data_IF_515637260179
#
_entry.id   IF_515637260179
#
_cell.length_a   1.000
_cell.length_b   1.000
_cell.length_c   1.000
_cell.angle_alpha   90.00
_cell.angle_beta   90.00
_cell.angle_gamma   90.00
#
_symmetry.space_group_name_H-M   'P 1'
#
loop_
_entity.id
_entity.type
_entity.pdbx_description
1 polymer ?
#
# COMPACT_ATOMS: atom_id res chain seq x y z
N UNK A 1 14.01 18.40 9.67
CA UNK A 1 12.77 19.37 10.14
C UNK A 1 11.68 18.63 11.26
N UNK A 2 10.97 19.44 11.81
CA UNK A 2 10.16 18.25 12.85
C UNK A 2 8.61 18.30 11.82
N UNK A 3 8.47 19.95 11.32
CA UNK A 3 6.76 20.17 10.75
C UNK A 3 7.63 20.27 9.25
N UNK A 4 6.45 19.59 8.78
CA UNK A 4 6.94 19.33 6.73
C UNK A 4 6.38 20.80 6.43
N UNK A 5 7.15 21.17 4.99
CA UNK A 5 6.83 22.44 4.64
C UNK A 5 6.66 21.89 3.24
N UNK A 6 5.80 21.03 2.77
CA UNK A 6 5.55 20.88 1.39
C UNK A 6 4.17 20.91 0.87
N UNK A 7 3.94 21.52 -0.51
CA UNK A 7 2.07 21.24 -0.59
C UNK A 7 1.38 20.06 -0.69
N UNK A 8 2.54 18.78 -0.98
CA UNK A 8 1.76 17.67 -0.85
C UNK A 8 3.05 16.70 -0.58
N UNK A 9 2.41 15.57 -0.19
CA UNK A 9 3.23 14.13 0.08
C UNK A 9 2.79 13.26 -0.53
N UNK A 10 3.28 12.32 -1.32
CA UNK A 10 3.18 11.34 -2.42
C UNK A 10 1.83 11.67 -3.59
N UNK A 11 2.11 12.71 -3.50
CA UNK A 11 0.82 13.05 -4.92
C UNK A 11 -0.39 13.51 -3.71
N UNK A 12 -0.26 13.34 -2.36
CA UNK A 12 -1.89 13.45 -1.60
C UNK A 12 -1.71 15.06 -1.11
N UNK A 13 -2.54 16.04 -1.76
CA UNK A 13 -2.58 17.42 -0.82
C UNK A 13 -2.25 17.34 1.00
N UNK A 14 -1.15 18.10 1.25
CA UNK A 14 -0.78 18.54 2.50
C UNK A 14 -0.30 19.59 3.03
N UNK A 15 -1.27 20.21 4.58
CA UNK A 15 -1.69 21.11 4.80
C UNK A 15 -1.02 21.01 6.41
N UNK A 16 -0.05 21.77 6.83
CA UNK A 16 0.11 22.03 8.36
C UNK A 16 -0.60 23.06 9.28
N UNK A 17 -1.13 22.42 10.19
CA UNK A 17 -2.03 23.23 10.93
C UNK A 17 -1.91 22.75 12.78
N UNK A 18 -0.54 23.19 12.96
CA UNK A 18 0.13 22.75 14.25
C UNK A 18 -0.74 23.01 15.10
N UNK A 19 -1.34 22.19 16.61
CA UNK A 19 -1.77 22.97 17.51
C UNK A 19 -1.11 23.82 18.31
N UNK A 20 -1.30 25.18 18.35
CA UNK A 20 -0.52 25.61 19.50
C UNK A 20 0.53 25.32 20.77
N UNK A 21 1.35 26.74 20.92
CA UNK A 21 1.89 25.84 21.87
C UNK A 21 1.38 26.18 23.53
N UNK A 22 1.35 25.45 24.48
CA UNK A 22 0.62 25.51 25.91
C UNK A 22 -0.59 25.21 25.64
N UNK A 23 -1.22 25.06 24.02
CA UNK A 23 -2.36 23.76 24.72
C UNK A 23 -2.01 23.04 25.13
N UNK A 24 -3.18 22.04 26.21
CA UNK A 24 -2.76 21.16 27.16
C UNK A 24 -3.18 19.53 26.31
N UNK A 25 -3.59 19.54 24.74
CA UNK A 25 -3.22 18.66 24.48
C UNK A 25 -1.72 18.78 23.17
N UNK A 26 -0.93 19.48 23.67
CA UNK A 26 0.64 19.52 22.76
C UNK A 26 1.34 20.11 24.27
N UNK A 27 1.85 17.99 24.81
CA UNK A 27 2.50 18.28 25.61
C UNK A 27 3.96 18.58 25.56
N UNK A 28 4.35 18.59 24.69
CA UNK A 28 5.98 19.07 23.73
C UNK A 28 7.23 18.38 24.53
N UNK A 29 6.73 17.11 24.80
CA UNK A 29 7.76 16.44 25.42
C UNK A 29 8.85 15.64 24.27
N UNK A 30 10.20 16.26 23.82
CA UNK A 30 10.89 15.76 22.50
C UNK A 30 10.73 14.16 22.80
N UNK A 31 10.44 13.96 21.34
CA UNK A 31 10.70 12.38 21.17
C UNK A 31 11.44 12.56 19.77
N UNK A 32 12.11 10.93 19.79
CA UNK A 32 12.67 10.53 18.83
C UNK A 32 12.28 9.48 17.91
N UNK A 33 10.82 9.54 16.91
CA UNK A 33 9.99 8.32 16.52
C UNK A 33 10.65 7.46 16.40
N UNK A 34 10.28 6.00 16.82
CA UNK A 34 10.63 5.24 16.30
C UNK A 34 9.46 3.85 15.99
N UNK A 35 8.27 4.62 15.75
CA UNK A 35 6.99 3.91 15.34
C UNK A 35 6.47 4.74 15.20
N UNK A 36 5.21 4.29 13.89
CA UNK A 36 4.23 4.82 13.57
C UNK A 36 2.54 4.35 14.37
N UNK A 37 1.82 4.70 14.74
CA UNK A 37 0.25 4.07 15.42
C UNK A 37 -0.46 4.69 14.69
N UNK A 38 -1.10 3.84 13.86
CA UNK A 38 -2.29 3.76 13.13
C UNK A 38 -3.55 3.46 14.01
N UNK A 39 -4.47 4.98 13.36
CA UNK A 39 -6.04 4.92 14.04
C UNK A 39 -6.66 5.33 13.21
N UNK A 40 -8.31 4.98 13.32
CA UNK A 40 -9.15 5.72 12.61
C UNK A 40 -10.56 5.93 13.54
N UNK A 41 -10.84 7.12 13.10
CA UNK A 41 -11.50 8.52 13.72
C UNK A 41 -12.67 7.92 14.58
N UNK A 42 -13.11 6.90 14.06
CA UNK A 42 -14.41 6.15 14.47
C UNK A 42 -15.55 7.07 14.50
N UNK A 43 -15.45 8.36 13.67
CA UNK A 43 -16.66 9.25 13.43
C UNK A 43 -16.95 9.16 12.04
N UNK A 44 -18.17 8.81 11.87
CA UNK A 44 -18.53 8.77 10.90
C UNK A 44 -19.62 9.91 10.45
N UNK A 45 -19.82 10.85 11.27
CA UNK A 45 -20.23 12.01 10.69
C UNK A 45 -20.31 12.71 9.57
N UNK A 46 -20.90 13.22 8.63
CA UNK A 46 -20.85 14.07 7.58
C UNK A 46 -19.87 15.25 7.52
N UNK A 47 -18.45 15.77 7.32
CA UNK A 47 -17.81 16.53 7.59
C UNK A 47 -17.01 16.31 8.20
N UNK A 48 -16.57 14.85 9.05
CA UNK A 48 -16.00 15.01 10.00
C UNK A 48 -14.65 14.78 9.11
N UNK A 49 -13.98 15.17 8.58
CA UNK A 49 -12.57 15.50 7.39
C UNK A 49 -11.37 15.27 8.29
N UNK A 50 -10.05 15.73 7.86
CA UNK A 50 -9.01 16.31 8.48
C UNK A 50 -8.83 17.42 8.93
N UNK A 51 -9.67 18.84 8.48
CA UNK A 51 -9.52 19.78 8.91
C UNK A 51 -10.52 19.62 10.07
N UNK A 52 -11.79 19.09 10.20
CA UNK A 52 -12.22 19.36 11.02
C UNK A 52 -11.84 18.86 12.30
N UNK A 53 -11.28 17.94 12.25
CA UNK A 53 -9.80 17.64 13.39
C UNK A 53 -9.16 18.08 13.54
N UNK A 54 -8.44 18.84 12.48
CA UNK A 54 -7.69 20.45 13.01
C UNK A 54 -8.12 20.90 13.73
N UNK A 55 -9.29 21.40 13.67
CA UNK A 55 -10.53 22.45 14.29
C UNK A 55 -10.30 22.20 15.85
N UNK A 56 -10.95 20.49 15.96
CA UNK A 56 -11.04 20.10 17.40
C UNK A 56 -9.63 20.17 18.03
N UNK A 57 -8.84 19.73 17.47
CA UNK A 57 -7.14 19.75 18.42
C UNK A 57 -7.25 20.48 18.68
N UNK A 58 -7.38 21.76 17.60
CA UNK A 58 -6.87 23.03 17.98
C UNK A 58 -7.64 23.79 19.13
N UNK A 59 -9.07 23.27 19.39
CA UNK A 59 -9.50 23.57 20.41
C UNK A 59 -9.52 22.29 21.57
N UNK A 60 -8.05 22.12 21.91
CA UNK A 60 -7.40 21.08 23.19
C UNK A 60 -7.97 20.12 23.42
N UNK A 61 -8.65 19.55 22.17
CA UNK A 61 -8.71 17.71 22.04
C UNK A 61 -9.81 17.07 22.89
N UNK A 62 -10.54 17.88 23.17
CA UNK A 62 -12.09 17.33 23.85
C UNK A 62 -11.20 17.55 25.14
N UNK A 63 -12.22 17.03 26.16
CA UNK A 63 -11.92 16.65 27.75
C UNK A 63 -11.15 16.17 28.28
N UNK A 64 -10.46 14.78 27.35
CA UNK A 64 -9.01 14.10 27.61
C UNK A 64 -8.02 14.62 27.17
N UNK A 65 -8.19 16.12 26.62
CA UNK A 65 -6.64 17.07 26.31
C UNK A 65 -5.97 15.46 25.26
N UNK A 66 -6.83 14.70 23.82
CA UNK A 66 -5.52 14.04 23.46
C UNK A 66 -4.84 14.74 22.13
N UNK A 67 -4.59 14.13 21.15
CA UNK A 67 -3.40 14.45 20.45
C UNK A 67 -2.78 13.85 19.71
N UNK A 68 -2.50 13.44 18.09
CA UNK A 68 -1.73 12.88 17.71
C UNK A 68 -1.47 13.97 16.34
N UNK A 69 -0.34 13.17 15.75
CA UNK A 69 0.41 13.85 14.66
C UNK A 69 -0.11 14.44 13.36
N UNK A 70 -1.06 13.28 12.51
CA UNK A 70 -1.43 13.08 11.30
C UNK A 70 -3.10 12.85 11.10
N UNK A 71 -4.20 13.75 10.32
CA UNK A 71 -5.34 13.17 10.13
C UNK A 71 -4.89 12.99 8.93
N UNK A 72 -5.89 11.97 7.85
CA UNK A 72 -6.00 11.61 6.55
C UNK A 72 -7.30 11.38 6.05
N UNK A 73 -7.92 12.53 5.27
CA UNK A 73 -9.12 11.93 4.58
C UNK A 73 -8.84 11.56 3.00
N UNK A 74 -10.21 11.64 2.42
CA UNK A 74 -9.75 11.01 1.14
C UNK A 74 -9.31 11.97 -0.15
N UNK A 75 -8.95 13.45 0.44
CA UNK A 75 -8.36 14.41 -0.52
C UNK A 75 -7.23 15.27 0.58
N UNK A 76 -6.95 14.90 1.50
CA UNK A 76 -5.72 15.61 1.85
C UNK A 76 -4.97 14.61 3.49
N UNK A 77 -3.61 15.48 3.52
CA UNK A 77 -2.75 14.94 5.13
C UNK A 77 -3.27 16.20 5.49
N UNK A 78 -3.62 16.41 7.09
CA UNK A 78 -3.39 17.33 7.81
C UNK A 78 -2.16 16.88 8.99
N UNK A 79 -0.95 17.87 8.81
CA UNK A 79 -0.48 17.58 10.41
C UNK A 79 -0.50 18.59 11.85
N UNK A 80 -1.03 18.08 12.72
CA UNK A 80 -1.03 18.80 13.66
C UNK A 80 0.12 19.38 14.94
N UNK A 81 1.27 17.91 14.77
CA UNK A 81 2.33 18.40 15.84
C UNK A 81 3.30 17.92 15.23
N UNK A 82 4.54 18.50 15.72
CA UNK A 82 5.82 18.38 15.44
C UNK A 82 6.19 16.62 15.35
N UNK A 83 7.21 15.90 14.55
CA UNK A 83 7.14 14.63 14.55
C UNK A 83 8.44 14.36 15.97
N UNK A 84 8.88 15.39 16.37
CA UNK A 84 9.86 15.87 17.24
C UNK A 84 8.89 16.07 18.59
N UNK A 85 7.96 15.77 18.95
CA UNK A 85 7.20 15.96 19.77
C UNK A 85 5.85 14.85 20.23
N UNK A 86 5.88 14.60 20.84
CA UNK A 86 4.86 13.58 21.26
C UNK A 86 3.33 14.00 21.19
N UNK A 87 2.69 12.65 21.20
CA UNK A 87 1.42 13.00 21.30
C UNK A 87 0.85 12.46 22.13
N UNK A 88 -0.99 12.71 22.95
CA UNK A 88 -1.45 11.53 23.68
C UNK A 88 -3.00 10.96 22.77
N UNK A 89 -2.06 9.45 22.35
CA UNK A 89 -3.36 9.12 21.37
C UNK A 89 -3.18 7.25 21.50
N UNK A 90 -2.09 7.23 22.17
CA UNK A 90 -1.82 5.83 22.45
C UNK A 90 -2.28 4.57 23.17
N UNK A 91 -2.90 5.99 24.81
CA UNK A 91 -3.43 5.06 25.74
C UNK A 91 -2.51 4.11 26.91
N UNK A 92 -1.17 4.36 26.68
CA UNK A 92 0.04 3.70 27.17
C UNK A 92 0.75 4.55 28.09
N UNK A 93 -0.10 5.86 28.84
CA UNK A 93 0.48 6.91 29.90
C UNK A 93 1.87 7.56 28.94
N UNK A 94 2.83 7.34 29.48
CA UNK A 94 4.49 7.74 28.92
C UNK A 94 4.71 6.48 27.89
N UNK A 95 4.46 4.93 28.04
CA UNK A 95 5.13 4.04 27.21
C UNK A 95 5.23 4.70 25.49
N UNK A 96 6.04 3.69 25.08
CA UNK A 96 6.37 3.63 23.68
C UNK A 96 5.62 4.53 22.99
N UNK A 97 3.87 4.16 23.16
CA UNK A 97 2.78 3.76 21.86
C UNK A 97 3.16 5.78 21.89
N UNK A 98 2.86 6.51 22.90
CA UNK A 98 2.63 7.72 23.35
C UNK A 98 4.21 8.68 23.28
N UNK A 99 5.02 7.96 23.44
CA UNK A 99 6.03 8.53 23.89
C UNK A 99 7.36 8.71 22.62
N UNK A 100 6.81 7.71 21.93
CA UNK A 100 7.57 7.30 20.74
C UNK A 100 7.86 6.89 19.06
N UNK A 101 6.34 7.35 18.85
CA UNK A 101 5.19 7.01 17.80
C UNK A 101 4.89 7.45 17.08
N UNK A 102 4.67 8.12 15.95
CA UNK A 102 4.09 8.78 14.94
C UNK A 102 2.23 8.55 15.24
N UNK A 103 1.20 9.54 15.81
CA UNK A 103 -0.08 9.05 15.43
C UNK A 103 -0.64 9.31 14.27
N UNK A 104 -1.27 8.62 13.61
CA UNK A 104 -2.34 8.83 12.53
C UNK A 104 -3.69 8.79 12.68
N UNK A 105 -4.39 9.32 12.33
CA UNK A 105 -5.73 9.34 12.32
C UNK A 105 -6.11 9.05 10.91
N UNK A 106 -7.46 8.17 10.81
CA UNK A 106 -7.73 7.95 9.33
C UNK A 106 -9.22 8.50 9.31
N UNK A 107 -9.77 9.14 8.38
CA UNK A 107 -11.20 9.71 8.36
C UNK A 107 -12.00 8.38 8.28
N UNK A 108 -13.45 8.66 9.01
CA UNK A 108 -14.75 7.48 8.25
C UNK A 108 -15.57 7.96 8.22
N UNK A 109 -15.55 9.69 7.85
CA UNK A 109 -16.35 10.31 7.49
C UNK A 109 -17.75 9.88 6.27
N UNK A 110 -18.66 10.15 6.80
CA UNK A 110 -19.87 9.20 5.34
C UNK A 110 -20.06 9.95 4.11
N UNK A 111 -19.95 11.03 3.89
CA UNK A 111 -19.37 12.12 2.70
C UNK A 111 -18.10 11.70 2.55
N UNK A 112 -16.91 11.45 3.08
CA UNK A 112 -15.63 10.95 2.06
C UNK A 112 -16.00 9.58 1.91
N UNK A 113 -14.34 8.97 1.33
CA UNK A 113 -14.10 7.65 0.75
C UNK A 113 -13.51 7.17 1.13
N UNK A 114 -13.09 6.21 2.57
CA UNK A 114 -12.56 5.48 3.07
C UNK A 114 -11.83 4.87 2.39
N UNK A 115 -11.79 4.61 1.28
CA UNK A 115 -10.60 3.68 0.76
C UNK A 115 -9.60 4.36 0.40
N UNK A 116 -9.72 5.06 -0.42
CA UNK A 116 -9.08 6.43 -0.74
C UNK A 116 -8.56 7.15 0.40
N UNK A 117 -9.38 7.32 1.33
CA UNK A 117 -8.34 7.94 2.80
C UNK A 117 -7.35 6.76 3.38
N UNK A 118 -7.15 5.72 2.88
CA UNK A 118 -6.87 4.36 3.41
C UNK A 118 -5.13 4.50 2.33
N UNK A 119 -5.43 4.96 1.22
CA UNK A 119 -4.49 4.88 0.05
C UNK A 119 -3.48 5.72 0.40
N UNK A 120 -4.04 7.14 0.75
CA UNK A 120 -3.44 8.29 1.42
C UNK A 120 -2.52 8.20 2.49
N UNK A 121 -3.22 7.32 3.52
CA UNK A 121 -2.54 6.91 4.97
C UNK A 121 -1.29 6.26 4.41
N UNK A 122 -1.39 5.24 3.42
CA UNK A 122 -0.20 3.95 3.18
C UNK A 122 1.01 4.84 2.24
N UNK A 123 0.58 6.06 1.56
CA UNK A 123 1.57 7.51 1.22
C UNK A 123 1.85 7.64 2.01
N UNK A 124 1.60 8.73 2.97
CA UNK A 124 2.18 9.11 4.13
C UNK A 124 3.32 8.54 4.83
N UNK A 125 2.68 7.03 5.28
CA UNK A 125 3.22 6.50 6.71
C UNK A 125 4.44 5.81 5.82
N UNK A 126 4.36 5.27 4.35
CA UNK A 126 5.57 5.32 3.51
C UNK A 126 6.78 6.10 3.90
N UNK A 127 5.88 7.16 3.54
CA UNK A 127 7.30 8.39 3.33
C UNK A 127 7.69 9.01 4.69
N UNK A 128 6.76 8.75 5.94
CA UNK A 128 7.61 9.18 6.71
C UNK A 128 8.67 7.77 7.51
N UNK A 129 8.07 6.88 6.62
CA UNK A 129 9.09 5.50 7.56
C UNK A 129 10.69 5.46 6.97
N UNK A 130 10.16 5.97 5.38
CA UNK A 130 11.27 6.63 4.81
C UNK A 130 11.87 7.38 5.44
N UNK A 131 11.53 8.85 6.04
CA UNK A 131 12.28 9.91 6.49
C UNK A 131 12.64 9.37 7.74
N UNK A 132 12.70 8.67 8.71
CA UNK A 132 13.08 8.43 10.54
C UNK A 132 13.51 7.40 10.10
N UNK A 133 13.18 6.76 8.84
CA UNK A 133 14.68 5.34 8.72
C UNK A 133 14.11 3.70 9.47
N UNK A 134 12.51 3.54 9.56
CA UNK A 134 12.02 2.47 10.03
C UNK A 134 11.79 1.94 9.28
N UNK A 135 11.60 0.06 9.70
CA UNK A 135 11.12 -0.95 8.53
C UNK A 135 9.20 -0.91 8.82
N UNK A 136 8.53 -1.90 8.18
CA UNK A 136 7.09 -2.06 8.58
C UNK A 136 6.89 -2.68 9.14
N UNK A 137 7.72 -3.45 10.16
CA UNK A 137 7.47 -3.71 11.63
C UNK A 137 7.55 -2.97 12.59
N UNK A 138 7.38 -1.36 12.51
CA UNK A 138 7.39 -0.71 13.37
C UNK A 138 6.22 0.05 13.02
N UNK A 139 5.75 -0.31 12.15
CA UNK A 139 4.40 0.05 11.74
C UNK A 139 2.95 -0.83 12.80
N UNK A 140 2.75 -0.18 13.90
CA UNK A 140 1.88 -1.05 14.79
C UNK A 140 0.02 0.21 14.79
N UNK A 141 -0.80 -1.07 14.82
CA UNK A 141 -2.22 -0.31 15.69
C UNK A 141 -2.21 0.22 17.16
N UNK A 142 -3.31 0.76 16.90
CA UNK A 142 -3.45 1.59 18.58
C UNK A 142 -3.37 0.39 19.35
N UNK A 143 -4.17 -0.44 18.81
CA UNK A 143 -4.59 -1.77 19.72
C UNK A 143 -3.31 -2.82 20.08
N UNK A 144 -2.38 -2.74 19.31
CA UNK A 144 -0.50 -3.17 19.99
C UNK A 144 -0.70 -2.65 21.23
N UNK A 145 -0.89 -1.84 21.52
CA UNK A 145 -0.24 -0.68 22.22
C UNK A 145 -1.33 -0.60 23.64
N UNK A 146 -2.86 -0.54 23.64
CA UNK A 146 -3.62 -0.30 24.90
C UNK A 146 -4.58 -1.86 24.68
N UNK A 147 -4.90 -2.34 23.88
CA UNK A 147 -5.48 -3.27 23.39
C UNK A 147 -6.80 -2.58 22.82
N UNK A 148 -7.35 -1.52 23.03
CA UNK A 148 -8.24 -0.82 22.24
C UNK A 148 -8.56 -1.46 20.65
N UNK A 149 -10.18 -1.55 20.52
CA UNK A 149 -10.18 -2.61 19.23
C UNK A 149 -10.13 -1.28 18.06
N UNK A 150 -8.93 -0.93 17.88
CA UNK A 150 -8.50 0.31 16.58
C UNK A 150 -6.73 0.34 16.09
N UNK A 151 -7.06 0.41 14.46
CA UNK A 151 -7.87 1.08 13.93
C UNK A 151 -9.12 0.11 13.67
N UNK A 152 -10.71 -0.18 13.84
CA UNK A 152 -11.46 -1.25 13.80
C UNK A 152 -11.71 -1.44 12.42
N UNK A 153 -12.10 -1.03 11.31
CA UNK A 153 -12.47 -1.47 10.07
C UNK A 153 -11.10 -2.04 9.14
N UNK A 154 -9.91 -1.44 9.82
CA UNK A 154 -8.69 -2.03 9.35
C UNK A 154 -8.49 -3.47 9.94
N UNK A 155 -8.77 -3.72 11.57
CA UNK A 155 -8.77 -5.03 12.07
C UNK A 155 -9.43 -6.07 11.62
N UNK A 156 -10.99 -5.49 11.24
CA UNK A 156 -11.95 -6.39 11.12
C UNK A 156 -12.31 -6.74 9.46
N UNK A 157 -11.31 -6.12 8.51
CA UNK A 157 -11.74 -6.22 7.11
C UNK A 157 -10.64 -7.89 6.65
N UNK A 158 -11.19 -8.23 5.54
CA UNK A 158 -10.48 -9.74 5.37
C UNK A 158 -9.03 -9.31 4.90
N UNK A 159 -7.60 -10.11 5.66
CA UNK A 159 -6.60 -9.53 5.73
C UNK A 159 -5.77 -8.21 6.93
N UNK A 160 -7.00 -7.99 7.47
CA UNK A 160 -6.54 -7.23 8.84
C UNK A 160 -5.54 -5.94 8.93
N UNK A 161 -5.07 -6.07 9.73
CA UNK A 161 -3.68 -4.56 9.57
C UNK A 161 -2.66 -5.41 8.77
N UNK A 162 -2.26 -6.71 8.37
CA UNK A 162 -1.19 -6.76 7.67
C UNK A 162 -1.72 -7.10 6.26
N UNK A 163 -3.00 -6.84 5.99
CA UNK A 163 -3.60 -5.91 4.51
C UNK A 163 -2.96 -4.90 4.51
N UNK A 164 -3.03 -3.86 5.65
CA UNK A 164 -2.76 -2.45 5.83
C UNK A 164 -1.31 -2.51 4.99
N UNK A 165 -0.55 -3.02 5.74
CA UNK A 165 0.94 -3.37 5.82
C UNK A 165 1.06 -3.67 4.28
N UNK A 166 0.69 -4.28 3.36
CA UNK A 166 1.09 -4.09 2.26
C UNK A 166 0.81 -3.28 1.48
N UNK A 167 -0.43 -2.82 1.98
CA UNK A 167 -0.30 -1.57 1.08
C UNK A 167 0.37 0.08 1.04
N UNK A 168 0.68 -0.11 2.33
CA UNK A 168 2.22 0.71 2.55
C UNK A 168 3.23 0.27 1.84
N UNK A 169 3.70 -1.09 1.68
CA UNK A 169 4.85 -1.82 0.91
C UNK A 169 5.01 -1.44 -0.20
N UNK A 170 3.63 -1.56 -0.83
CA UNK A 170 3.44 -1.44 -2.47
C UNK A 170 3.09 0.33 -2.28
N UNK A 171 2.86 1.41 -2.06
CA UNK A 171 3.02 2.50 -1.81
C UNK A 171 4.20 3.26 -2.51
N UNK A 172 4.49 3.79 -3.40
CA UNK A 172 5.51 4.58 -4.40
C UNK A 172 5.84 5.78 -3.77
N UNK A 173 7.15 6.01 -3.26
CA UNK A 173 7.49 7.26 -3.07
C UNK A 173 7.77 8.03 -4.04
N UNK A 174 7.19 8.98 -3.98
CA UNK A 174 7.48 9.90 -5.63
C UNK A 174 9.07 11.18 -4.97
N UNK A 175 9.88 10.59 -4.58
CA UNK A 175 11.32 11.05 -4.83
C UNK A 175 11.73 11.11 -5.99
N UNK A 176 11.54 11.94 -7.06
CA UNK A 176 11.70 11.97 -8.28
C UNK A 176 11.12 11.28 -9.19
N UNK A 177 10.24 11.98 -9.90
CA UNK A 177 9.72 11.81 -11.26
C UNK A 177 9.95 10.43 -12.21
N UNK A 178 10.21 9.22 -11.71
CA UNK A 178 10.07 8.24 -12.67
C UNK A 178 8.22 7.51 -12.46
N UNK A 179 7.88 7.14 -13.23
CA UNK A 179 6.84 6.16 -13.86
C UNK A 179 6.82 5.23 -12.81
N UNK A 180 5.70 4.93 -12.04
CA UNK A 180 5.49 3.63 -11.09
C UNK A 180 6.03 2.65 -11.19
N UNK A 181 7.16 2.07 -10.17
CA UNK A 181 7.73 0.26 -10.51
C UNK A 181 6.47 -0.26 -11.15
N UNK A 182 6.81 -1.02 -12.27
CA UNK A 182 5.63 -2.06 -12.52
C UNK A 182 5.11 -3.34 -12.28
N UNK A 183 5.54 -3.19 -10.48
CA UNK A 183 5.03 -4.41 -9.81
C UNK A 183 4.39 -3.60 -8.40
N UNK A 184 3.48 -4.18 -8.45
CA UNK A 184 2.52 -3.73 -7.34
C UNK A 184 2.07 -4.25 -5.91
N UNK A 185 2.73 -5.13 -5.60
CA UNK A 185 3.01 -5.90 -4.83
C UNK A 185 1.81 -6.77 -3.76
N UNK A 186 0.13 -6.76 -5.05
CA UNK A 186 -0.93 -6.58 -4.73
C UNK A 186 -1.09 -7.86 -4.18
N UNK A 187 -2.32 -8.38 -3.27
CA UNK A 187 -2.81 -10.72 -3.28
C UNK A 187 -3.24 -10.44 -4.81
N UNK A 188 -3.70 -9.97 -5.37
CA UNK A 188 -4.48 -9.40 -7.10
C UNK A 188 -3.36 -9.21 -8.31
N UNK A 189 -3.76 -8.96 -9.20
CA UNK A 189 -2.95 -9.42 -10.30
C UNK A 189 -2.13 -7.98 -10.81
N UNK A 190 -2.31 -7.02 -10.05
CA UNK A 190 -2.23 -5.80 -10.01
C UNK A 190 -2.77 -4.11 -9.64
N UNK A 191 -2.05 -3.70 -9.28
CA UNK A 191 -3.49 -2.20 -9.07
C UNK A 191 -3.89 -1.69 -10.87
N UNK A 192 -4.97 -1.34 -10.87
CA UNK A 192 -5.37 -0.67 -12.28
C UNK A 192 -5.09 1.26 -11.38
N UNK A 193 -4.59 1.66 -12.29
CA UNK A 193 -4.63 3.48 -12.02
C UNK A 193 -5.46 3.91 -13.34
N UNK A 194 -6.48 4.19 -12.70
CA UNK A 194 -7.38 5.18 -13.34
C UNK A 194 -6.42 6.18 -13.81
N UNK A 195 -6.65 6.68 -15.73
CA UNK A 195 -5.80 7.80 -15.90
C UNK A 195 -7.04 9.00 -16.57
N UNK A 196 -7.90 8.19 -16.64
CA UNK A 196 -8.95 8.71 -17.87
C UNK A 196 -9.97 9.64 -16.72
N UNK A 197 -11.28 10.06 -17.29
CA UNK A 197 -12.23 10.16 -16.79
C UNK A 197 -13.66 10.22 -17.76
N UNK A 198 -14.67 9.67 -17.03
CA UNK A 198 -15.89 8.98 -17.30
C UNK A 198 -16.49 7.89 -17.50
N UNK A 199 -14.78 6.99 -17.42
CA UNK A 199 -14.65 5.73 -17.34
C UNK A 199 -16.37 4.86 -16.76
N UNK A 200 -17.04 3.67 -17.02
CA UNK A 200 -17.92 3.02 -16.48
C UNK A 200 -17.10 2.04 -15.25
N UNK A 201 -17.84 2.15 -14.29
CA UNK A 201 -17.79 0.54 -13.59
C UNK A 201 -18.69 0.52 -13.41
N UNK A 202 -19.12 -1.17 -14.27
CA UNK A 202 -20.09 -2.11 -14.05
C UNK A 202 -20.42 -3.52 -12.62
N UNK A 203 -21.54 -3.82 -12.62
CA UNK A 203 -21.29 -5.16 -12.01
C UNK A 203 -21.09 -6.11 -12.34
N UNK A 204 -21.46 -6.63 -13.74
CA UNK A 204 -20.65 -7.59 -14.20
C UNK A 204 -19.63 -7.37 -15.51
N UNK A 205 -18.75 -7.82 -16.07
CA UNK A 205 -18.32 -7.85 -17.13
C UNK A 205 -18.15 -7.64 -18.54
N UNK A 206 -19.49 -7.01 -18.47
CA UNK A 206 -20.19 -6.49 -19.93
C UNK A 206 -20.39 -5.50 -20.20
N UNK A 207 -20.75 -4.77 -21.15
CA UNK A 207 -21.06 -3.50 -21.89
C UNK A 207 -22.88 -3.20 -21.44
N UNK A 208 -23.14 -3.87 -21.73
CA UNK A 208 -24.38 -4.28 -21.20
C UNK A 208 -25.37 -4.04 -19.56
N UNK A 209 -24.18 -4.53 -18.76
CA UNK A 209 -24.63 -4.54 -17.31
C UNK A 209 -24.42 -3.42 -16.78
N UNK A 210 -25.35 -3.37 -15.65
CA UNK A 210 -25.36 -1.91 -15.08
C UNK A 210 -24.27 -1.09 -14.48
N UNK A 211 -24.54 0.27 -15.10
CA UNK A 211 -23.48 0.72 -14.61
C UNK A 211 -23.43 1.48 -13.01
N UNK A 212 -22.48 1.22 -11.77
CA UNK A 212 -22.55 1.60 -10.83
C UNK A 212 -22.10 3.20 -10.70
N UNK A 213 -21.10 2.80 -11.50
CA UNK A 213 -20.61 4.78 -11.29
C UNK A 213 -19.55 5.11 -12.31
N UNK A 214 -19.52 6.18 -12.64
CA UNK A 214 -18.37 6.48 -13.44
C UNK A 214 -16.81 6.75 -12.26
N UNK A 215 -15.79 6.29 -13.08
CA UNK A 215 -14.65 6.92 -12.32
C UNK A 215 -13.73 7.92 -13.21
N UNK A 216 -13.09 8.54 -12.16
CA UNK A 216 -12.00 10.02 -12.81
C UNK A 216 -10.91 9.21 -12.15
N UNK A 217 -9.73 10.25 -13.00
CA UNK A 217 -8.86 10.37 -12.62
C UNK A 217 -8.62 11.19 -10.88
N UNK A 218 -7.78 11.48 -9.87
CA UNK A 218 -6.95 10.11 -9.56
C UNK A 218 -7.95 9.11 -8.55
N UNK A 219 -8.13 8.00 -9.43
CA UNK A 219 -8.55 6.30 -8.81
C UNK A 219 -7.88 5.30 -9.07
N UNK A 220 -7.29 4.32 -8.45
CA UNK A 220 -6.60 3.18 -8.36
C UNK A 220 -7.32 1.86 -7.05
N UNK A 221 -7.12 1.15 -7.57
CA UNK A 221 -7.98 -0.34 -7.96
C UNK A 221 -6.79 -1.39 -7.74
N UNK A 222 -7.06 -2.25 -6.43
CA UNK A 222 -6.29 -3.85 -6.53
C UNK A 222 -7.48 -4.56 -7.95
N UNK A 223 -6.44 -5.23 -8.78
CA UNK A 223 -7.19 -5.96 -10.00
C UNK A 223 -7.09 -7.61 -9.70
N UNK A 224 -8.40 -8.04 -9.34
CA UNK A 224 -8.74 -9.21 -8.34
C UNK A 224 -8.35 -10.40 -9.92
N UNK A 225 -9.46 -9.88 -10.74
CA UNK A 225 -9.57 -10.59 -11.81
C UNK A 225 -8.97 -10.05 -13.62
N UNK A 226 -8.68 -10.87 -14.74
CA UNK A 226 -8.70 -10.11 -15.41
C UNK A 226 -9.86 -11.13 -16.65
N UNK A 227 -10.71 -10.68 -17.15
CA UNK A 227 -12.14 -11.52 -18.24
C UNK A 227 -12.27 -10.92 -19.18
N UNK A 228 -11.49 -11.29 -20.59
CA UNK A 228 -12.44 -10.52 -21.86
C UNK A 228 -12.04 -9.04 -22.16
N UNK A 229 -10.97 -8.55 -21.40
CA UNK A 229 -10.39 -6.95 -21.38
C UNK A 229 -11.13 -6.37 -20.20
N UNK A 230 -12.05 -6.98 -19.27
CA UNK A 230 -12.16 -6.48 -17.74
C UNK A 230 -11.57 -6.79 -16.43
N UNK A 231 -11.32 -5.74 -15.71
CA UNK A 231 -10.94 -5.54 -14.71
C UNK A 231 -11.59 -5.67 -13.82
N UNK A 232 -11.43 -7.28 -12.70
CA UNK A 232 -12.08 -7.23 -11.76
C UNK A 232 -11.89 -6.11 -10.53
N UNK A 233 -12.21 -5.12 -10.00
CA UNK A 233 -11.71 -4.29 -8.97
C UNK A 233 -12.55 -4.45 -7.20
N UNK A 234 -12.70 -5.74 -7.44
CA UNK A 234 -13.89 -6.01 -5.87
C UNK A 234 -15.14 -6.52 -5.99
N UNK A 235 -16.33 -6.22 -5.98
CA UNK A 235 -17.32 -6.79 -6.35
C UNK A 235 -18.26 -6.27 -7.67
N UNK A 236 -17.25 -5.55 -8.82
CA UNK A 236 -17.28 -4.50 -9.95
C UNK A 236 -15.98 -4.56 -10.94
N UNK A 237 -16.25 -4.18 -12.29
CA UNK A 237 -15.56 -4.74 -13.45
C UNK A 237 -15.57 -3.20 -14.28
N UNK A 238 -14.48 -2.68 -14.29
CA UNK A 238 -14.01 -1.81 -15.35
C UNK A 238 -13.74 -2.59 -16.65
N UNK A 239 -13.98 -1.76 -17.75
CA UNK A 239 -13.71 -2.29 -19.30
C UNK A 239 -12.27 -1.72 -19.03
N UNK A 240 -10.96 -2.68 -19.53
CA UNK A 240 -9.66 -2.31 -19.77
C UNK A 240 -9.22 -1.40 -20.73
N UNK A 241 -8.55 -0.47 -20.89
CA UNK A 241 -8.27 0.17 -22.37
C UNK A 241 -7.10 1.09 -21.52
N UNK A 242 -5.84 0.95 -22.31
CA UNK A 242 -4.90 1.05 -22.56
C UNK A 242 -5.02 3.33 -22.26
N UNK A 243 -5.91 3.60 -22.91
CA UNK A 243 -5.34 5.08 -23.32
C UNK A 243 -6.10 5.75 -22.22
N UNK A 244 -6.92 5.24 -20.89
CA UNK A 244 -7.59 5.34 -19.60
C UNK A 244 -7.27 5.02 -18.41
N UNK A 245 -6.88 3.88 -18.44
CA UNK A 245 -6.18 2.86 -17.10
C UNK A 245 -4.80 2.41 -17.59
N UNK A 246 -3.77 2.90 -16.58
CA UNK A 246 -2.22 2.24 -16.30
C UNK A 246 -2.76 1.10 -15.09
N UNK A 247 -2.51 0.09 -16.51
CA UNK A 247 -2.59 -1.29 -15.08
C UNK A 247 -1.10 -1.61 -14.57
N UNK A 248 -0.55 -1.47 -13.87
CA UNK A 248 0.35 -2.39 -13.08
C UNK A 248 0.71 -3.40 -12.42
N UNK A 249 0.23 -4.32 -13.63
CA UNK A 249 0.33 -5.90 -13.04
C UNK A 249 1.41 -6.39 -12.26
N UNK A 250 0.87 -7.05 -11.36
CA UNK A 250 1.86 -7.62 -10.33
C UNK A 250 3.17 -8.37 -10.99
N UNK A 251 4.05 -8.15 -11.01
CA UNK A 251 4.91 -8.98 -11.23
C UNK A 251 5.43 -10.13 -10.54
N UNK A 252 4.97 -11.10 -10.63
CA UNK A 252 5.98 -12.60 -9.46
C UNK A 252 6.92 -12.49 -10.06
N UNK A 253 8.44 -11.77 -9.34
CA UNK A 253 9.94 -12.51 -10.46
C UNK A 253 9.80 -13.13 -8.95
N UNK A 254 9.91 -14.90 -10.16
CA UNK A 254 10.77 -16.28 -9.60
C UNK A 254 12.18 -15.70 -9.27
N UNK A 255 13.10 -14.69 -9.40
CA UNK A 255 14.05 -14.51 -9.06
C UNK A 255 14.71 -14.15 -7.89
N UNK A 256 15.56 -15.72 -7.36
CA UNK A 256 15.96 -15.70 -5.60
C UNK A 256 15.17 -16.80 -5.59
N UNK A 257 14.08 -17.46 -5.88
CA UNK A 257 13.41 -18.62 -5.87
C UNK A 257 13.96 -19.59 -6.52
N UNK A 258 13.60 -21.62 -5.66
CA UNK A 258 13.70 -22.33 -6.27
C UNK A 258 13.06 -22.62 -7.88
N UNK A 259 13.37 -22.96 -9.16
CA UNK A 259 12.47 -24.05 -10.09
C UNK A 259 12.98 -25.43 -9.43
N UNK A 260 12.39 -26.13 -9.63
CA UNK A 260 12.33 -27.34 -9.14
C UNK A 260 11.51 -28.00 -10.26
N UNK A 261 12.28 -29.47 -10.61
CA UNK A 261 12.42 -30.00 -11.84
C UNK A 261 11.01 -31.28 -11.45
N UNK A 262 10.02 -31.31 -12.18
CA UNK A 262 8.94 -32.02 -12.34
C UNK A 262 8.28 -33.24 -13.00
N UNK A 263 9.78 -33.42 -13.93
CA UNK A 263 9.48 -34.32 -15.16
C UNK A 263 10.49 -35.02 -14.73
N UNK A 264 10.56 -36.20 -15.26
CA UNK A 264 11.84 -37.84 -14.90
C UNK A 264 13.12 -37.00 -15.16
N UNK A 265 12.83 -36.58 -16.83
CA UNK A 265 13.83 -35.86 -17.12
C UNK A 265 14.02 -34.35 -18.24
N UNK A 266 14.81 -34.00 -17.70
CA UNK A 266 14.26 -32.12 -18.64
C UNK A 266 15.86 -31.98 -19.26
N UNK A 267 15.74 -31.26 -20.56
CA UNK A 267 17.06 -30.52 -20.90
C UNK A 267 17.16 -29.14 -20.04
N UNK A 268 18.67 -29.03 -20.05
CA UNK A 268 18.88 -27.58 -19.46
C UNK A 268 19.81 -27.02 -20.61
N UNK A 269 19.98 -26.14 -21.03
CA UNK A 269 20.52 -24.85 -21.84
C UNK A 269 21.88 -24.03 -21.44
N UNK A 270 22.68 -24.46 -22.49
CA UNK A 270 24.35 -23.47 -22.14
C UNK A 270 23.98 -22.24 -22.24
N UNK A 271 23.09 -21.52 -23.01
CA UNK A 271 22.79 -19.79 -23.51
C UNK A 271 21.07 -19.63 -23.24
N UNK A 272 20.90 -19.27 -23.87
CA UNK A 272 19.13 -18.61 -23.46
C UNK A 272 18.88 -18.83 -25.25
N UNK A 273 18.90 -19.80 -25.61
CA UNK A 273 18.50 -20.76 -26.64
C UNK A 273 18.25 -22.05 -26.69
N UNK A 274 17.02 -22.43 -27.14
CA UNK A 274 16.42 -24.01 -27.03
C UNK A 274 17.14 -25.09 -28.25
N UNK A 275 18.26 -24.62 -28.81
CA UNK A 275 18.90 -24.83 -29.49
C UNK A 275 20.28 -25.54 -28.60
N UNK A 276 20.77 -24.79 -27.86
CA UNK A 276 21.98 -24.98 -26.72
C UNK A 276 21.85 -25.88 -25.77
N UNK A 277 21.11 -27.18 -25.66
CA UNK A 277 21.16 -28.10 -25.13
C UNK A 277 22.49 -28.58 -24.74
N UNK A 278 23.10 -28.72 -23.05
CA UNK A 278 24.18 -29.50 -22.63
C UNK A 278 23.73 -30.60 -21.88
N UNK A 279 22.52 -30.98 -21.01
CA UNK A 279 22.48 -31.63 -20.20
C UNK A 279 21.05 -32.49 -19.64
N UNK A 280 20.56 -33.08 -19.23
CA UNK A 280 19.77 -33.01 -18.62
C UNK A 280 19.18 -33.12 -17.07
N UNK A 281 18.36 -32.52 -16.88
CA UNK A 281 18.36 -32.93 -15.02
C UNK A 281 17.16 -34.25 -14.63
N UNK A 282 17.53 -34.53 -13.46
CA UNK A 282 16.02 -35.23 -12.88
C UNK A 282 14.99 -34.40 -11.91
N UNK A 283 13.90 -35.11 -12.07
CA UNK A 283 12.91 -34.83 -11.32
C UNK A 283 12.88 -34.43 -9.71
N UNK A 284 13.04 -33.49 -8.87
CA UNK A 284 13.22 -33.06 -7.87
C UNK A 284 14.43 -32.02 -7.34
N UNK A 285 15.51 -32.07 -8.60
CA UNK A 285 16.40 -31.13 -8.30
C UNK A 285 15.90 -30.08 -9.02
N UNK A 286 16.92 -28.76 -8.21
CA UNK A 286 16.26 -27.55 -7.59
C UNK A 286 17.20 -26.61 -7.53
N UNK A 287 16.95 -25.24 -8.56
CA UNK A 287 18.17 -24.61 -8.96
C UNK A 287 17.42 -23.41 -8.49
N UNK A 288 18.34 -22.10 -7.91
CA UNK A 288 18.47 -20.79 -7.57
C UNK A 288 17.96 -20.09 -9.17
N UNK A 289 16.85 -19.35 -9.52
CA UNK A 289 16.81 -18.81 -10.27
C UNK A 289 17.57 -17.19 -9.96
N UNK A 290 18.22 -17.06 -11.04
CA UNK A 290 18.90 -15.75 -11.14
C UNK A 290 18.58 -14.34 -12.26
N UNK A 291 17.54 -15.16 -13.13
CA UNK A 291 16.87 -14.22 -14.02
C UNK A 291 15.96 -14.70 -14.89
N UNK A 292 14.66 -13.97 -15.77
CA UNK A 292 13.91 -14.16 -16.19
C UNK A 292 13.73 -13.76 -17.24
N UNK A 293 13.69 -14.83 -18.60
CA UNK A 293 14.04 -14.34 -20.15
C UNK A 293 13.07 -15.14 -20.91
N UNK A 294 12.23 -14.23 -21.81
CA UNK A 294 11.82 -14.76 -22.67
C UNK A 294 12.63 -14.63 -24.12
N UNK A 295 11.81 -15.93 -24.48
CA UNK A 295 13.30 -16.68 -25.71
C UNK A 295 12.20 -17.57 -26.54
N UNK A 296 11.73 -17.09 -27.83
CA UNK A 296 11.45 -17.34 -28.89
C UNK A 296 9.51 -17.72 -28.55
N UNK A 297 9.17 -16.59 -27.71
CA UNK A 297 7.71 -16.62 -27.52
C UNK A 297 7.51 -17.22 -25.84
N UNK A 298 8.23 -18.37 -25.29
CA UNK A 298 8.22 -18.68 -24.56
C UNK A 298 9.29 -18.78 -22.88
N UNK A 299 8.87 -18.39 -21.78
CA UNK A 299 9.81 -18.23 -20.97
C UNK A 299 11.08 -19.46 -20.65
N UNK A 300 12.17 -18.90 -19.86
CA UNK A 300 13.53 -19.21 -19.58
C UNK A 300 13.86 -18.99 -18.32
N UNK A 301 14.20 -19.72 -17.11
CA UNK A 301 14.98 -19.03 -16.31
C UNK A 301 16.29 -19.59 -16.55
N UNK A 302 17.51 -18.41 -16.03
CA UNK A 302 18.52 -18.58 -15.86
C UNK A 302 19.12 -19.06 -14.42
N UNK A 303 19.36 -19.72 -14.59
CA UNK A 303 20.35 -20.24 -13.27
C UNK A 303 21.99 -20.09 -13.08
N UNK A 304 22.68 -20.99 -12.33
CA UNK A 304 24.03 -20.23 -12.10
C UNK A 304 25.12 -20.92 -13.37
N UNK A 305 24.59 -21.97 -14.17
CA UNK A 305 25.11 -22.44 -14.99
C UNK A 305 24.44 -23.04 -16.20
N UNK A 306 23.31 -22.61 -16.39
CA UNK A 306 22.61 -23.03 -17.09
C UNK A 306 20.99 -22.33 -17.26
N UNK A 307 20.20 -22.49 -18.38
CA UNK A 307 19.05 -21.77 -18.63
C UNK A 307 18.18 -23.37 -18.52
N UNK A 308 16.55 -22.80 -17.95
CA UNK A 308 15.94 -23.83 -18.01
C UNK A 308 14.79 -23.52 -18.16
N UNK A 309 13.56 -24.04 -18.74
CA UNK A 309 12.34 -24.02 -19.25
C UNK A 309 11.53 -23.67 -18.02
N UNK A 310 10.91 -21.91 -17.95
CA UNK A 310 9.79 -21.58 -17.04
C UNK A 310 8.56 -22.70 -17.07
N UNK A 311 7.97 -23.36 -18.26
CA UNK A 311 6.85 -24.07 -18.17
C UNK A 311 6.56 -25.02 -17.31
N UNK A 312 5.39 -24.45 -16.46
CA UNK A 312 4.76 -25.29 -15.43
C UNK A 312 4.46 -26.60 -15.77
N UNK A 313 4.27 -27.24 -16.68
CA UNK A 313 4.12 -28.45 -17.20
C UNK A 313 5.80 -29.45 -16.79
N UNK A 314 6.68 -28.79 -16.82
CA UNK A 314 8.02 -29.65 -16.38
C UNK A 314 8.59 -29.50 -15.31
N UNK A 315 7.96 -27.80 -14.53
CA UNK A 315 8.91 -27.37 -14.10
C UNK A 315 8.16 -26.54 -12.60
N UNK A 316 7.95 -26.81 -11.51
CA UNK A 316 7.19 -25.46 -10.36
C UNK A 316 8.42 -24.60 -9.52
N UNK A 317 7.73 -23.61 -8.70
CA UNK A 317 8.42 -22.74 -8.27
C UNK A 317 8.24 -22.71 -6.65
N UNK A 318 9.60 -23.19 -5.80
CA UNK A 318 9.61 -22.77 -4.45
C UNK A 318 10.46 -22.04 -3.67
#
# INVERSE_FOLDING_TARGET
MAVFNSKEINKVPFESNIIPPGNRNRPAYSMNPRYITIHTTANQNSGADARAHARYLNNVGGSAGVSWHFTVDDNRIVQHLPINENGWHAGDGNGTGNRSSIGIEICENRDGNFEKALVNAARLVKFLMNYIGIGIGNVVSHQYWSGKDCPRPILKRTGGFEGFKKMIEGSTDDINGQKPNKDAGTQGLGIAYIEGVNINLRRDPTTSSEIIRKLNKPEAYIVWEEREGWLNVGNSWVKYDASYIYFARRQTSNIGKLVVVDTNELWVYGSADWNDKIQTVKKGEAFTILDELQVNGSNMYKCKYFYITANSQFVYIK
#
